data_IF_333416264655
#
_entry.id   IF_333416264655
#
_cell.length_a   1.000
_cell.length_b   1.000
_cell.length_c   1.000
_cell.angle_alpha   90.00
_cell.angle_beta   90.00
_cell.angle_gamma   90.00
#
_symmetry.space_group_name_H-M   'P 1'
#
loop_
_entity.id
_entity.type
_entity.pdbx_description
1 polymer ?
#
# COMPACT_ATOMS: atom_id res chain seq x y z
N UNK A 1 10.78 -22.10 -0.43
CA UNK A 1 10.68 -20.65 -0.70
C UNK A 1 9.40 -20.05 -1.11
N UNK A 2 8.77 -19.37 0.11
CA UNK A 2 7.50 -19.09 0.17
C UNK A 2 7.23 -17.48 -0.70
N UNK A 3 6.29 -17.32 -1.23
CA UNK A 3 6.10 -16.34 -2.78
C UNK A 3 5.07 -16.54 -3.90
N UNK A 4 4.05 -17.34 -2.76
CA UNK A 4 2.64 -17.78 -3.76
C UNK A 4 1.83 -17.85 -2.70
N UNK A 5 1.16 -17.24 -1.81
CA UNK A 5 0.22 -17.91 -1.34
C UNK A 5 -0.30 -16.38 -0.98
N UNK A 6 -0.75 -15.93 -1.94
CA UNK A 6 -1.69 -14.25 -2.00
C UNK A 6 -3.04 -14.24 -2.89
N UNK A 7 -3.05 -15.34 -4.14
CA UNK A 7 -4.06 -15.67 -4.83
C UNK A 7 -5.12 -16.60 -4.86
N UNK A 8 -5.09 -17.00 -3.59
CA UNK A 8 -6.44 -18.27 -3.24
C UNK A 8 -7.54 -17.91 -2.16
N UNK A 9 -7.92 -17.14 -2.30
CA UNK A 9 -9.14 -16.87 -1.65
C UNK A 9 -10.55 -15.76 -2.60
N UNK A 10 -11.25 -17.13 -3.11
CA UNK A 10 -12.25 -16.34 -3.69
C UNK A 10 -13.24 -15.71 -3.04
N UNK A 11 -12.87 -13.92 -3.25
CA UNK A 11 -14.01 -12.98 -2.35
C UNK A 11 -14.80 -12.34 -3.96
N UNK A 12 -15.84 -12.22 -3.58
CA UNK A 12 -16.76 -11.07 -4.42
C UNK A 12 -16.53 -10.08 -5.45
N UNK A 13 -16.95 -10.49 -6.87
CA UNK A 13 -16.64 -9.69 -8.34
C UNK A 13 -15.95 -8.41 -7.57
N UNK A 14 -16.83 -7.42 -6.51
CA UNK A 14 -16.69 -5.68 -6.18
C UNK A 14 -15.51 -6.03 -5.70
N UNK A 15 -14.97 -6.70 -4.53
CA UNK A 15 -14.00 -6.64 -3.69
C UNK A 15 -12.83 -7.23 -4.18
N UNK A 16 -12.41 -8.14 -5.27
CA UNK A 16 -11.58 -8.58 -5.80
C UNK A 16 -10.76 -7.16 -6.86
N UNK A 17 -11.58 -6.04 -7.18
CA UNK A 17 -11.51 -5.43 -8.16
C UNK A 17 -10.40 -4.58 -7.33
N UNK A 18 -10.21 -3.89 -6.32
CA UNK A 18 -10.16 -2.86 -5.30
C UNK A 18 -8.53 -3.75 -4.92
N UNK A 19 -8.50 -5.72 -4.66
CA UNK A 19 -7.50 -6.40 -3.82
C UNK A 19 -6.53 -6.34 -4.91
N UNK A 20 -7.19 -6.68 -6.32
CA UNK A 20 -6.39 -7.36 -7.53
C UNK A 20 -5.52 -5.91 -8.03
N UNK A 21 -5.94 -4.60 -8.17
CA UNK A 21 -5.40 -3.56 -8.54
C UNK A 21 -4.57 -3.50 -7.33
N UNK A 22 -4.36 -3.25 -6.28
CA UNK A 22 -3.15 -3.38 -5.07
C UNK A 22 -2.50 -4.36 -4.84
N UNK A 23 -2.39 -5.37 -5.67
CA UNK A 23 -1.65 -6.63 -5.67
C UNK A 23 -1.21 -6.50 -7.18
N UNK A 24 -1.79 -5.92 -8.50
CA UNK A 24 -0.84 -5.32 -9.33
C UNK A 24 -0.03 -3.87 -9.14
N UNK A 25 -0.36 -3.21 -8.39
CA UNK A 25 0.75 -2.01 -7.68
C UNK A 25 1.63 -2.39 -7.19
N UNK A 26 2.10 -3.70 -6.31
CA UNK A 26 2.96 -4.04 -5.88
C UNK A 26 3.71 -5.22 -6.55
N UNK A 27 2.87 -5.67 -7.79
CA UNK A 27 3.87 -6.24 -8.75
C UNK A 27 4.76 -5.33 -9.70
N UNK A 28 4.09 -3.84 -10.12
CA UNK A 28 5.05 -3.09 -10.60
C UNK A 28 5.72 -2.34 -10.14
N UNK A 29 5.72 -2.50 -8.73
CA UNK A 29 6.78 -1.91 -7.74
C UNK A 29 7.94 -2.60 -7.82
N UNK A 30 8.03 -4.24 -7.71
CA UNK A 30 8.95 -5.23 -7.89
C UNK A 30 9.64 -5.13 -9.44
N UNK A 31 8.83 -4.90 -10.62
CA UNK A 31 9.14 -4.37 -11.67
C UNK A 31 9.89 -3.05 -12.12
N UNK A 32 10.34 -2.63 -11.01
CA UNK A 32 10.42 -1.07 -10.71
C UNK A 32 10.23 -0.01 -11.68
N UNK A 33 9.13 -0.26 -11.81
CA UNK A 33 7.56 0.98 -12.29
C UNK A 33 6.55 1.55 -11.30
N UNK A 34 7.95 2.37 -10.63
CA UNK A 34 6.63 3.25 -9.93
C UNK A 34 6.05 4.08 -10.15
N UNK A 35 5.99 4.58 -11.94
CA UNK A 35 4.56 4.79 -12.71
C UNK A 35 3.16 4.15 -12.03
N UNK A 36 3.43 3.30 -12.81
CA UNK A 36 2.32 2.31 -12.89
C UNK A 36 1.76 1.61 -11.61
N UNK A 37 2.95 1.14 -10.65
CA UNK A 37 2.31 0.69 -9.52
C UNK A 37 1.25 2.45 -9.05
N UNK A 38 1.83 3.66 -8.60
CA UNK A 38 1.41 4.92 -8.13
C UNK A 38 -0.06 5.09 -8.89
N UNK A 39 -0.45 4.47 -10.16
CA UNK A 39 -1.71 4.32 -10.61
C UNK A 39 -2.71 3.01 -10.74
N UNK A 40 -2.45 2.20 -10.17
CA UNK A 40 -3.32 1.21 -9.82
C UNK A 40 -3.39 1.18 -8.54
N UNK A 41 -2.33 1.61 -7.66
CA UNK A 41 -2.74 2.18 -6.21
C UNK A 41 -3.82 3.01 -5.75
N UNK A 42 -3.67 4.09 -6.69
CA UNK A 42 -4.49 5.30 -6.60
C UNK A 42 -6.00 4.65 -7.52
N UNK A 43 -6.03 3.80 -8.19
CA UNK A 43 -7.49 3.72 -8.54
C UNK A 43 -7.77 2.48 -7.74
N UNK A 44 -7.33 1.68 -7.20
CA UNK A 44 -7.66 1.08 -5.90
C UNK A 44 -8.57 1.64 -4.89
N UNK A 45 -7.85 3.05 -4.38
CA UNK A 45 -8.46 4.17 -3.72
C UNK A 45 -9.21 4.14 -4.07
N UNK A 46 -9.58 4.61 -5.20
CA UNK A 46 -10.41 5.79 -5.90
C UNK A 46 -11.60 4.47 -6.02
N UNK A 47 -11.52 3.32 -6.06
CA UNK A 47 -12.74 2.37 -6.32
C UNK A 47 -13.25 2.21 -5.05
N UNK A 48 -12.50 2.17 -3.87
CA UNK A 48 -13.45 2.25 -2.58
C UNK A 48 -12.65 0.83 -2.38
N UNK A 49 -12.02 0.87 -1.02
CA UNK A 49 -11.62 -0.47 -0.53
C UNK A 49 -12.25 -0.25 0.45
N UNK A 50 -13.43 -1.74 0.88
CA UNK A 50 -14.25 -2.10 1.65
C UNK A 50 -13.72 -2.17 3.15
N UNK A 51 -12.64 -2.64 2.90
CA UNK A 51 -11.85 -3.09 3.99
C UNK A 51 -10.84 -1.44 3.75
N UNK A 52 -10.72 -1.35 5.46
CA UNK A 52 -9.94 -0.33 6.08
C UNK A 52 -8.54 -0.79 6.22
N UNK A 53 -8.12 -1.87 6.68
CA UNK A 53 -6.68 -2.87 6.42
C UNK A 53 -6.59 -2.71 4.78
N UNK A 54 -7.18 -2.46 3.50
CA UNK A 54 -6.48 -2.97 2.19
C UNK A 54 -6.28 -1.42 2.14
N UNK A 55 -7.20 -0.27 2.55
CA UNK A 55 -6.94 1.17 2.06
C UNK A 55 -5.91 1.44 3.08
N UNK A 56 -5.63 1.10 4.05
CA UNK A 56 -4.39 1.35 4.55
C UNK A 56 -3.01 0.56 3.79
N UNK A 57 -3.02 -0.55 3.66
CA UNK A 57 -1.91 -1.13 3.17
C UNK A 57 -1.85 -0.09 1.29
N UNK A 58 -3.14 0.16 1.17
CA UNK A 58 -2.44 1.15 -0.31
C UNK A 58 -1.78 2.34 -0.02
N UNK A 59 -2.11 3.08 0.68
CA UNK A 59 -1.84 4.20 1.67
C UNK A 59 -0.12 3.94 1.88
N UNK A 60 0.13 2.46 2.51
CA UNK A 60 1.73 2.44 2.81
C UNK A 60 2.11 2.20 1.70
N UNK A 61 1.74 1.58 0.30
CA UNK A 61 2.26 1.46 -1.13
C UNK A 61 3.00 2.93 -1.26
N UNK A 62 1.78 3.58 -1.73
CA UNK A 62 2.39 4.92 -1.81
C UNK A 62 3.07 5.95 -1.60
N UNK A 63 3.15 5.41 0.24
CA UNK A 63 3.81 6.24 0.92
C UNK A 63 5.15 5.35 0.62
N UNK A 64 5.81 4.73 0.16
CA UNK A 64 7.04 3.63 -0.40
C UNK A 64 7.51 4.01 -1.44
N UNK A 65 6.58 4.32 -2.58
CA UNK A 65 6.83 4.81 -3.96
C UNK A 65 6.69 6.55 -3.71
N UNK A 66 6.32 7.03 -2.72
CA UNK A 66 6.72 8.80 -2.45
C UNK A 66 8.47 8.97 -2.16
N UNK A 67 8.80 7.55 -1.10
CA UNK A 67 10.02 7.73 -0.77
C UNK A 67 10.76 7.43 -1.63
N UNK A 68 10.74 6.87 -2.30
CA UNK A 68 11.78 6.32 -3.71
C UNK A 68 11.52 7.39 -4.61
N UNK A 69 10.71 7.98 -4.85
CA UNK A 69 10.27 9.55 -5.40
C UNK A 69 11.23 10.48 -4.83
N UNK A 70 11.78 10.25 -3.56
CA UNK A 70 12.34 11.47 -2.82
C UNK A 70 11.49 12.53 -2.58
N UNK A 71 10.11 12.29 -2.54
CA UNK A 71 8.98 13.12 -1.94
C UNK A 71 8.67 12.57 -1.09
N UNK A 72 9.61 13.49 -0.01
CA UNK A 72 9.23 13.04 1.74
C UNK A 72 8.06 13.37 2.25
N UNK A 73 7.73 14.45 2.27
CA UNK A 73 6.50 15.63 2.69
C UNK A 73 5.12 14.62 1.95
N UNK A 74 5.06 13.92 0.48
CA UNK A 74 3.80 13.39 0.20
C UNK A 74 3.86 11.66 1.16
N UNK A 75 4.79 11.42 0.95
CA UNK A 75 5.14 10.00 1.98
C UNK A 75 4.79 10.24 3.50
N UNK A 76 5.14 11.22 4.00
CA UNK A 76 4.97 10.77 5.13
C UNK A 76 3.03 11.61 5.90
N UNK A 77 2.85 12.10 4.27
CA UNK A 77 0.95 12.75 4.51
C UNK A 77 0.42 11.57 4.25
N UNK A 78 0.81 10.41 3.18
CA UNK A 78 0.16 9.39 3.05
C UNK A 78 0.50 8.29 3.93
N UNK A 79 1.48 8.11 5.12
CA UNK A 79 1.63 7.57 6.25
C UNK A 79 0.31 7.85 7.06
N UNK A 80 0.45 9.22 7.50
CA UNK A 80 -0.51 9.82 8.38
C UNK A 80 -2.18 9.33 7.95
N UNK A 81 -2.34 8.82 6.68
CA UNK A 81 -3.87 8.19 5.97
C UNK A 81 -3.65 6.99 6.76
N UNK A 82 -2.53 6.31 6.23
CA UNK A 82 -2.57 4.61 6.65
C UNK A 82 -2.86 4.42 8.18
N UNK A 83 -1.64 4.90 8.55
CA UNK A 83 -2.41 5.11 10.14
C UNK A 83 -3.44 5.33 10.98
N UNK A 84 -4.27 6.35 10.30
CA UNK A 84 -5.61 7.15 10.56
C UNK A 84 -6.63 5.84 10.61
N UNK A 85 -6.33 4.98 9.35
CA UNK A 85 -7.48 4.14 9.42
C UNK A 85 -7.49 3.00 10.38
N UNK A 86 -6.42 2.99 11.21
CA UNK A 86 -6.32 2.13 12.53
C UNK A 86 -6.15 0.65 12.03
N UNK A 87 -5.83 0.05 11.08
CA UNK A 87 -5.67 -1.36 10.81
C UNK A 87 -5.32 -2.08 11.93
N UNK A 88 -5.69 -3.20 12.24
CA UNK A 88 -5.85 -4.34 13.60
C UNK A 88 -5.37 -5.24 12.66
N UNK A 89 -4.72 -5.39 11.59
CA UNK A 89 -4.52 -6.73 10.83
C UNK A 89 -3.12 -6.78 11.10
N UNK A 90 -2.00 -7.75 11.85
CA UNK A 90 -0.63 -7.70 12.59
C UNK A 90 0.31 -7.62 11.48
N UNK A 91 -0.06 -8.28 10.08
CA UNK A 91 0.55 -7.73 8.90
C UNK A 91 0.78 -6.49 8.90
N UNK A 92 -0.41 -5.55 8.68
CA UNK A 92 -0.67 -3.94 8.24
C UNK A 92 0.01 -2.85 9.12
N UNK A 93 -0.13 -3.46 10.55
CA UNK A 93 0.65 -2.79 11.87
C UNK A 93 1.71 -3.40 11.67
N UNK A 94 2.82 -4.71 11.49
CA UNK A 94 3.69 -4.81 11.40
C UNK A 94 4.65 -3.63 9.58
N UNK A 95 3.92 -3.72 8.77
CA UNK A 95 4.66 -2.99 8.04
C UNK A 95 3.96 -1.21 8.26
N UNK A 96 2.94 -0.97 8.86
CA UNK A 96 3.42 0.55 9.34
C UNK A 96 4.91 0.60 10.39
N UNK A 97 5.19 -0.09 11.02
CA UNK A 97 6.37 0.34 12.26
C UNK A 97 7.53 -0.07 11.10
N UNK A 98 7.76 -0.86 10.25
CA UNK A 98 8.52 -0.78 9.77
C UNK A 98 8.64 0.49 8.88
N UNK A 99 7.92 0.57 8.40
CA UNK A 99 7.94 2.54 7.28
C UNK A 99 7.92 3.72 8.39
N UNK A 100 7.36 3.32 9.59
CA UNK A 100 7.12 4.31 10.51
C UNK A 100 8.65 4.81 10.89
N UNK A 101 9.64 3.90 10.71
CA UNK A 101 11.52 3.47 11.34
C UNK A 101 12.08 4.36 9.87
N UNK A 102 11.99 3.86 9.06
CA UNK A 102 12.06 4.54 7.73
C UNK A 102 11.78 5.82 7.73
N UNK A 103 10.32 6.15 8.00
CA UNK A 103 10.19 7.88 7.70
C UNK A 103 10.89 8.58 9.10
N UNK A 104 11.12 8.21 10.24
CA UNK A 104 11.48 8.94 11.11
C UNK A 104 12.86 9.01 10.75
N UNK A 105 13.62 8.38 10.49
CA UNK A 105 15.21 8.93 9.60
C UNK A 105 15.29 9.48 8.42
N UNK A 106 13.74 10.23 7.52
CA UNK A 106 14.35 10.43 6.40
C UNK A 106 14.22 11.76 6.49
N UNK A 107 15.33 13.03 6.12
CA UNK A 107 15.75 14.08 6.16
C UNK A 107 14.08 14.31 5.95
N UNK A 108 14.27 16.31 6.53
CA UNK A 108 12.91 16.95 6.56
C UNK A 108 12.34 17.59 5.06
#
# INVERSE_FOLDING_TARGET
KSMKKVLDLGMPMKEAEGDSMLQMGMLMMQKNDLKQAESYIRAAIRKGLPDKENESAAYLQMCSIMMNKREFRAAKDFFRKAKALKPTTPQIVDQIKQIEKYISRMPG
#
